data_IF_028912001446
#
_entry.id   IF_028912001446
#
_cell.length_a   1.000
_cell.length_b   1.000
_cell.length_c   1.000
_cell.angle_alpha   90.00
_cell.angle_beta   90.00
_cell.angle_gamma   90.00
#
_symmetry.space_group_name_H-M   'P 1'
#
loop_
_entity.id
_entity.type
_entity.pdbx_description
1 polymer ?
#
# COMPACT_ATOMS: atom_id res chain seq x y z
N UNK A 1 -36.13 32.57 9.51
CA UNK A 1 -36.00 30.98 10.77
C UNK A 1 -34.88 30.22 10.35
N UNK A 2 -33.74 30.59 11.07
CA UNK A 2 -32.65 29.76 10.83
C UNK A 2 -31.98 28.61 11.62
N UNK A 3 -32.23 27.61 11.19
CA UNK A 3 -32.20 26.08 12.04
C UNK A 3 -31.24 25.95 12.98
N UNK A 4 -30.91 25.23 13.96
CA UNK A 4 -29.57 24.93 14.79
C UNK A 4 -28.58 24.30 14.07
N UNK A 5 -27.25 24.98 13.93
CA UNK A 5 -26.42 24.27 13.35
C UNK A 5 -26.36 22.80 13.71
N UNK A 6 -25.72 22.22 12.92
CA UNK A 6 -25.87 20.53 13.27
C UNK A 6 -24.42 20.31 14.24
N UNK A 7 -25.31 19.24 15.50
CA UNK A 7 -24.78 18.73 16.29
C UNK A 7 -24.05 17.87 16.14
N UNK A 8 -22.28 17.70 16.35
CA UNK A 8 -21.27 16.77 16.60
C UNK A 8 -21.10 16.14 15.47
N UNK A 9 -20.41 16.53 14.54
CA UNK A 9 -19.56 14.89 14.00
C UNK A 9 -19.03 13.98 14.55
N UNK A 10 -20.01 13.23 14.42
CA UNK A 10 -19.61 11.81 14.38
C UNK A 10 -18.64 10.88 14.29
N UNK A 11 -17.67 10.55 15.27
CA UNK A 11 -17.05 9.44 14.70
C UNK A 11 -17.07 8.98 14.17
N UNK A 12 -17.21 8.57 12.92
CA UNK A 12 -17.20 7.54 11.59
C UNK A 12 -17.21 6.25 11.67
N UNK A 13 -16.83 5.73 12.89
CA UNK A 13 -16.39 3.97 12.96
C UNK A 13 -16.22 2.98 12.78
N UNK A 14 -17.20 3.00 11.37
CA UNK A 14 -17.57 2.26 10.51
C UNK A 14 -17.61 2.65 8.57
N UNK A 15 -17.14 2.47 8.04
CA UNK A 15 -17.00 2.86 6.90
C UNK A 15 -18.50 1.99 5.99
N UNK A 16 -19.50 2.78 5.52
CA UNK A 16 -20.66 2.15 4.36
C UNK A 16 -20.08 1.27 3.76
N UNK A 17 -21.07 0.03 4.12
CA UNK A 17 -20.78 -0.77 2.89
C UNK A 17 -21.34 -0.65 1.18
N UNK A 18 -19.74 0.25 0.35
CA UNK A 18 -20.76 1.00 -0.54
C UNK A 18 -19.30 1.93 -1.34
N UNK A 19 -18.35 2.49 -0.11
CA UNK A 19 -17.71 3.48 -0.11
C UNK A 19 -16.43 2.48 -1.34
N UNK A 20 -16.49 2.78 -2.80
CA UNK A 20 -15.65 2.24 -4.25
C UNK A 20 -14.15 2.74 -3.34
N UNK A 21 -14.37 4.38 -3.49
CA UNK A 21 -12.94 5.24 -3.77
C UNK A 21 -12.79 5.98 -2.16
N UNK A 22 -12.86 4.97 -1.17
CA UNK A 22 -12.33 5.62 0.13
C UNK A 22 -11.27 5.64 -0.01
N UNK A 23 -10.15 6.19 0.04
CA UNK A 23 -8.76 6.53 0.01
C UNK A 23 -8.69 6.05 1.86
N UNK A 24 -8.60 5.01 2.46
CA UNK A 24 -8.92 5.15 4.31
C UNK A 24 -7.47 5.75 4.13
N UNK A 25 -7.57 7.19 5.62
CA UNK A 25 -6.07 7.69 5.78
C UNK A 25 -5.44 6.61 6.46
N UNK A 26 -4.56 6.18 5.97
CA UNK A 26 -3.31 5.03 6.12
C UNK A 26 -2.02 5.94 6.82
N UNK A 27 -1.64 5.38 8.45
CA UNK A 27 -2.75 4.55 8.96
C UNK A 27 -3.86 5.20 10.00
N UNK A 28 -4.66 4.74 10.61
CA UNK A 28 -5.70 5.44 11.31
C UNK A 28 -4.95 6.40 12.43
N UNK A 29 -5.07 7.79 12.94
CA UNK A 29 -4.86 7.92 14.25
C UNK A 29 -5.31 7.19 15.55
N UNK A 30 -4.12 7.26 16.11
CA UNK A 30 -4.59 6.62 17.42
C UNK A 30 -5.76 6.86 18.48
N UNK A 31 -6.18 5.77 18.86
CA UNK A 31 -7.62 5.45 19.61
C UNK A 31 -8.93 6.12 18.36
N UNK A 32 -8.51 5.73 17.02
CA UNK A 32 -9.92 5.57 15.39
C UNK A 32 -9.60 4.52 14.85
N UNK A 33 -10.67 3.94 14.64
CA UNK A 33 -10.46 2.66 13.86
C UNK A 33 -10.91 1.44 14.50
N UNK A 34 -11.99 0.62 13.88
CA UNK A 34 -11.84 -0.90 14.60
C UNK A 34 -11.09 -1.33 15.65
N UNK A 35 -11.13 -2.41 16.63
CA UNK A 35 -10.28 -2.80 17.13
C UNK A 35 -9.61 -3.90 16.89
N UNK A 36 -10.53 -4.46 16.05
CA UNK A 36 -9.66 -5.38 14.86
C UNK A 36 -9.12 -5.31 14.25
N UNK A 37 -9.09 -4.05 13.89
CA UNK A 37 -8.04 -3.23 12.15
C UNK A 37 -6.88 -3.61 13.05
N UNK A 38 -6.71 -2.77 14.40
CA UNK A 38 -5.32 -2.68 14.82
C UNK A 38 -4.46 -4.29 15.47
N UNK A 39 -5.22 -5.26 15.76
CA UNK A 39 -4.72 -6.24 15.97
C UNK A 39 -4.45 -6.82 14.97
N UNK A 40 -4.92 -6.89 13.66
CA UNK A 40 -4.57 -7.51 12.15
C UNK A 40 -3.38 -6.91 11.32
N UNK A 41 -3.95 -5.73 11.44
CA UNK A 41 -3.50 -4.76 10.41
C UNK A 41 -1.69 -4.98 10.47
N UNK A 42 -1.10 -4.71 11.52
CA UNK A 42 0.50 -4.71 11.86
C UNK A 42 0.62 -5.98 11.21
N UNK A 43 0.55 -6.71 11.26
CA UNK A 43 0.87 -8.50 10.52
C UNK A 43 0.84 -8.75 9.29
N UNK A 44 -0.83 -7.81 8.97
CA UNK A 44 -0.94 -7.99 7.20
C UNK A 44 -0.10 -6.76 6.68
N UNK A 45 0.04 -5.98 7.43
CA UNK A 45 1.21 -5.20 6.64
C UNK A 45 2.80 -5.16 6.22
N UNK A 46 2.96 -6.09 7.44
CA UNK A 46 4.41 -6.89 7.50
C UNK A 46 4.77 -7.97 6.27
N UNK A 47 3.86 -9.08 6.39
CA UNK A 47 3.21 -9.64 4.99
C UNK A 47 3.29 -9.11 3.76
N UNK A 48 2.33 -8.12 3.81
CA UNK A 48 2.60 -7.02 2.54
C UNK A 48 4.23 -6.30 1.76
N UNK A 49 4.85 -5.72 2.61
CA UNK A 49 5.89 -5.24 2.51
C UNK A 49 7.31 -6.32 2.39
N UNK A 50 6.87 -7.34 2.92
CA UNK A 50 7.88 -8.70 2.66
C UNK A 50 7.76 -8.87 1.37
N UNK A 51 6.25 -8.78 0.85
CA UNK A 51 6.11 -8.80 -0.34
C UNK A 51 6.70 -8.53 -1.62
N UNK A 52 6.40 -6.90 -0.92
CA UNK A 52 6.83 -6.27 -1.89
C UNK A 52 8.59 -6.15 -2.39
N UNK A 53 8.66 -6.23 -1.22
CA UNK A 53 10.43 -6.50 -1.36
C UNK A 53 11.11 -7.40 -2.05
N UNK A 54 10.56 -8.78 -1.82
CA UNK A 54 11.25 -9.57 -2.79
C UNK A 54 10.56 -9.60 -4.02
N UNK A 55 9.26 -8.88 -4.47
CA UNK A 55 9.25 -8.12 -6.00
C UNK A 55 10.53 -7.56 -5.95
N UNK A 56 10.77 -6.19 -5.60
CA UNK A 56 11.54 -5.68 -6.00
C UNK A 56 13.12 -6.24 -6.12
N UNK A 57 13.25 -7.46 -5.38
CA UNK A 57 14.97 -7.76 -5.82
C UNK A 57 14.60 -8.45 -6.47
N UNK A 58 13.51 -9.29 -7.15
CA UNK A 58 13.44 -10.18 -8.45
C UNK A 58 13.56 -9.54 -9.38
N UNK A 59 13.29 -7.98 -9.55
CA UNK A 59 12.88 -7.55 -10.71
C UNK A 59 14.54 -6.57 -11.07
N UNK A 60 14.91 -6.86 -9.67
CA UNK A 60 16.50 -5.86 -9.87
C UNK A 60 17.45 -6.71 -10.45
N UNK A 61 17.42 -8.57 -9.43
CA UNK A 61 17.61 -9.39 -9.99
C UNK A 61 17.67 -9.73 -12.01
N UNK A 62 16.27 -9.71 -12.94
CA UNK A 62 16.16 -9.90 -14.04
C UNK A 62 16.91 -8.76 -14.69
N UNK A 63 16.47 -7.67 -14.35
CA UNK A 63 17.20 -6.04 -14.73
C UNK A 63 18.49 -6.17 -14.97
N UNK A 64 18.79 -6.91 -13.86
CA UNK A 64 20.66 -7.05 -14.28
C UNK A 64 21.46 -8.43 -14.75
N UNK A 65 20.58 -9.29 -14.59
CA UNK A 65 20.77 -10.03 -15.83
C UNK A 65 20.31 -9.86 -17.57
N UNK A 66 19.41 -9.02 -17.61
CA UNK A 66 19.09 -8.98 -19.01
C UNK A 66 20.17 -7.90 -19.36
N UNK A 67 20.49 -6.73 -18.70
CA UNK A 67 21.43 -5.81 -19.22
C UNK A 67 23.18 -6.27 -19.08
N UNK A 68 23.59 -7.44 -18.10
CA UNK A 68 24.41 -8.60 -18.73
C UNK A 68 24.46 -9.26 -19.98
N UNK A 69 23.34 -9.81 -20.51
CA UNK A 69 23.22 -10.46 -22.03
C UNK A 69 23.26 -9.40 -22.81
N UNK A 70 22.83 -8.27 -22.93
CA UNK A 70 22.84 -7.63 -23.66
C UNK A 70 24.12 -6.99 -23.98
N UNK A 71 24.76 -7.00 -22.70
CA UNK A 71 25.76 -6.05 -22.93
C UNK A 71 26.59 -7.49 -23.89
N UNK A 72 27.02 -8.33 -23.22
CA UNK A 72 27.86 -9.77 -23.62
C UNK A 72 27.43 -9.45 -25.14
N UNK A 73 26.26 -9.60 -25.77
CA UNK A 73 26.01 -9.31 -27.29
C UNK A 73 26.24 -8.22 -28.25
N UNK A 74 26.25 -7.10 -27.83
CA UNK A 74 26.81 -6.16 -28.10
C UNK A 74 28.32 -5.71 -28.41
N UNK A 75 29.05 -6.81 -27.57
CA UNK A 75 30.53 -6.76 -27.78
C UNK A 75 30.62 -7.96 -28.88
N UNK A 76 30.01 -9.05 -28.54
CA UNK A 76 30.34 -10.07 -29.65
C UNK A 76 29.63 -9.44 -30.95
N UNK A 77 28.63 -8.87 -31.68
CA UNK A 77 28.83 -8.08 -32.59
C UNK A 77 29.76 -7.07 -33.22
N UNK A 78 30.30 -6.58 -31.89
CA UNK A 78 31.51 -5.44 -32.38
C UNK A 78 32.91 -6.05 -32.29
N UNK A 79 33.04 -6.97 -32.57
CA UNK A 79 34.30 -7.96 -32.94
C UNK A 79 34.51 -8.17 -34.08
#
# INVERSE_FOLDING_TARGET
MTGPPPLKRRKLTSVPAGAVDWDVPYPFPEGEGPESYHATWEQDRARQLIVQLLELIKDAVHGAAARKHARKTKMEMRK
#
